data_IF_768065689599
#
_entry.id   IF_768065689599
#
_cell.length_a   1.000
_cell.length_b   1.000
_cell.length_c   1.000
_cell.angle_alpha   90.00
_cell.angle_beta   90.00
_cell.angle_gamma   90.00
#
_symmetry.space_group_name_H-M   'P 1'
#
loop_
_entity.id
_entity.type
_entity.pdbx_description
1 polymer ?
#
# COMPACT_ATOMS: atom_id res chain seq x y z
N UNK A 1 -38.80 -18.23 -2.81
CA UNK A 1 -38.89 -17.47 -3.96
C UNK A 1 -37.72 -16.68 -4.69
N UNK A 2 -36.72 -16.14 -5.08
CA UNK A 2 -36.10 -14.36 -4.85
C UNK A 2 -36.88 -13.83 -5.62
N UNK A 3 -38.44 -13.33 -5.63
CA UNK A 3 -38.60 -12.46 -6.08
C UNK A 3 -38.21 -10.56 -6.29
N UNK A 4 -38.02 -10.16 -7.70
CA UNK A 4 -37.03 -8.94 -7.56
C UNK A 4 -35.87 -8.79 -7.79
N UNK A 5 -34.81 -10.25 -8.41
CA UNK A 5 -33.18 -10.16 -8.58
C UNK A 5 -33.43 -10.30 -9.89
N UNK A 6 -34.46 -10.81 -10.59
CA UNK A 6 -34.64 -11.11 -12.00
C UNK A 6 -34.20 -9.93 -12.70
N UNK A 7 -33.28 -9.41 -14.27
CA UNK A 7 -33.25 -8.41 -14.76
C UNK A 7 -34.91 -7.61 -15.22
N UNK A 8 -34.75 -6.76 -14.82
CA UNK A 8 -36.34 -5.99 -15.46
C UNK A 8 -36.24 -5.52 -16.51
N UNK A 9 -37.39 -5.67 -17.23
CA UNK A 9 -37.40 -4.94 -18.82
C UNK A 9 -36.53 -2.99 -18.47
N UNK A 10 -36.61 -2.92 -17.43
CA UNK A 10 -36.52 -1.30 -17.49
C UNK A 10 -34.96 -1.18 -16.78
N UNK A 11 -34.20 -2.20 -16.92
CA UNK A 11 -32.71 -2.70 -16.27
C UNK A 11 -31.88 -1.73 -17.09
N UNK A 12 -31.21 -0.44 -16.93
CA UNK A 12 -30.51 0.36 -18.22
C UNK A 12 -29.32 -0.31 -18.08
N UNK A 13 -28.80 -0.91 -19.32
CA UNK A 13 -27.82 -1.66 -19.55
C UNK A 13 -26.32 -0.11 -20.35
N UNK A 14 -25.44 -0.25 -18.43
CA UNK A 14 -24.72 0.97 -18.76
C UNK A 14 -23.38 -0.01 -19.31
N UNK A 15 -22.51 0.79 -19.98
CA UNK A 15 -20.78 -0.05 -20.30
C UNK A 15 -20.09 0.18 -18.57
N UNK A 16 -19.23 -0.73 -18.43
CA UNK A 16 -18.87 -0.67 -17.40
C UNK A 16 -17.50 0.47 -17.38
N UNK A 17 -17.12 0.99 -18.20
CA UNK A 17 -16.60 2.53 -18.42
C UNK A 17 -17.45 3.55 -17.90
N UNK A 18 -18.37 3.23 -18.44
CA UNK A 18 -19.76 4.97 -17.98
C UNK A 18 -19.87 4.25 -16.48
N UNK A 19 -20.06 3.59 -16.02
CA UNK A 19 -20.44 3.21 -14.37
C UNK A 19 -18.57 3.64 -13.52
N UNK A 20 -17.52 3.20 -14.20
CA UNK A 20 -16.37 3.50 -13.08
C UNK A 20 -15.87 5.03 -13.73
N UNK A 21 -16.54 5.71 -14.83
CA UNK A 21 -15.92 7.21 -15.19
C UNK A 21 -17.20 8.18 -13.87
N UNK A 22 -18.45 7.60 -13.48
CA UNK A 22 -19.51 7.81 -12.68
C UNK A 22 -18.73 7.71 -11.38
N UNK A 23 -18.37 6.60 -10.25
CA UNK A 23 -17.75 6.16 -9.85
C UNK A 23 -16.72 7.02 -9.24
N UNK A 24 -16.01 7.28 -10.35
CA UNK A 24 -14.79 8.16 -10.01
C UNK A 24 -15.01 9.37 -9.71
N UNK A 25 -15.74 9.83 -10.33
CA UNK A 25 -16.66 11.22 -10.51
C UNK A 25 -17.21 11.58 -8.78
N UNK A 26 -17.31 10.35 -8.68
CA UNK A 26 -17.92 11.04 -6.76
C UNK A 26 -17.02 11.48 -6.36
N UNK A 27 -15.44 10.61 -5.84
CA UNK A 27 -14.57 10.85 -5.14
C UNK A 27 -13.63 12.04 -5.97
N UNK A 28 -14.45 13.30 -6.70
CA UNK A 28 -13.47 14.08 -7.28
C UNK A 28 -13.26 15.30 -5.94
N UNK A 29 -14.43 15.34 -5.25
CA UNK A 29 -14.44 16.68 -4.38
C UNK A 29 -13.23 15.70 -3.14
N UNK A 30 -12.77 14.94 -3.12
CA UNK A 30 -11.99 14.27 -1.99
C UNK A 30 -10.40 13.85 -2.23
N UNK A 31 -10.08 14.29 -3.84
CA UNK A 31 -8.92 13.95 -4.36
C UNK A 31 -7.84 14.28 -3.63
N UNK A 32 -7.96 15.24 -2.85
CA UNK A 32 -6.89 15.72 -1.89
C UNK A 32 -6.40 14.44 -0.97
N UNK A 33 -7.47 14.54 -0.07
CA UNK A 33 -7.70 13.18 1.24
C UNK A 33 -7.65 11.88 0.96
N UNK A 34 -7.89 11.65 -0.49
CA UNK A 34 -7.45 10.33 -1.50
C UNK A 34 -5.82 10.37 -1.60
N UNK A 35 -5.41 11.37 -2.04
CA UNK A 35 -3.76 11.40 -2.59
C UNK A 35 -2.96 11.20 -1.44
N UNK A 36 -3.02 12.14 -0.03
CA UNK A 36 -2.87 11.41 1.19
C UNK A 36 -3.23 10.22 2.00
N UNK A 37 -4.36 9.18 1.42
CA UNK A 37 -4.20 8.69 1.87
C UNK A 37 -3.22 7.18 0.84
N UNK A 38 -3.71 7.43 -0.30
CA UNK A 38 -2.71 6.80 -1.04
C UNK A 38 -0.88 7.02 -0.66
N UNK A 39 -0.66 8.06 -0.85
CA UNK A 39 0.57 8.16 -0.27
C UNK A 39 1.17 7.80 0.98
N UNK A 40 0.77 7.92 1.99
CA UNK A 40 1.03 7.03 3.39
C UNK A 40 0.88 5.48 2.88
N UNK A 41 -0.32 5.18 2.58
CA UNK A 41 0.08 3.67 2.51
C UNK A 41 1.02 3.02 1.31
N UNK A 42 1.25 3.62 0.30
CA UNK A 42 2.77 3.30 -0.87
C UNK A 42 3.46 3.95 0.43
N UNK A 43 4.17 4.68 1.30
CA UNK A 43 5.17 4.94 2.16
C UNK A 43 5.15 3.07 3.08
N UNK A 44 3.95 3.10 3.91
CA UNK A 44 3.86 2.07 4.85
C UNK A 44 4.27 0.69 4.23
N UNK A 45 3.38 0.61 2.77
CA UNK A 45 3.64 -0.52 2.29
C UNK A 45 5.42 -1.11 1.82
N UNK A 46 5.60 0.33 1.17
CA UNK A 46 7.65 0.62 0.91
C UNK A 46 8.63 -0.32 2.28
N UNK A 47 8.37 0.28 3.52
CA UNK A 47 8.59 0.20 4.61
C UNK A 47 8.41 -1.38 5.07
N UNK A 48 6.91 -2.03 4.60
CA UNK A 48 7.40 -3.31 4.84
C UNK A 48 8.49 -4.16 4.27
N UNK A 49 8.42 -3.54 2.26
CA UNK A 49 8.60 -4.29 1.45
C UNK A 49 10.56 -4.54 1.51
N UNK A 50 10.77 -3.32 2.16
CA UNK A 50 12.33 -3.06 2.13
C UNK A 50 12.94 -3.71 3.36
N UNK A 51 11.99 -4.08 4.61
CA UNK A 51 12.62 -4.83 5.66
C UNK A 51 13.62 -6.24 5.05
N UNK A 52 12.94 -7.52 4.70
CA UNK A 52 13.51 -8.43 4.12
C UNK A 52 15.04 -8.26 3.22
N UNK A 53 15.03 -6.73 2.21
CA UNK A 53 16.08 -6.36 1.74
C UNK A 53 17.30 -5.87 2.89
N UNK A 54 16.53 -5.00 3.73
CA UNK A 54 18.17 -4.63 4.84
C UNK A 54 18.27 -5.87 5.70
N UNK A 55 17.51 -6.60 5.72
CA UNK A 55 17.47 -7.91 6.45
C UNK A 55 19.04 -8.90 6.07
N UNK A 56 18.80 -8.85 4.44
CA UNK A 56 19.56 -9.56 3.60
C UNK A 56 21.34 -8.82 3.93
N UNK A 57 21.26 -7.99 4.05
CA UNK A 57 22.24 -6.76 4.15
C UNK A 57 23.28 -6.81 4.60
N UNK A 58 22.69 -6.93 6.14
CA UNK A 58 23.05 -7.46 7.65
C UNK A 58 23.88 -8.72 7.52
N UNK A 59 22.80 -9.62 7.19
CA UNK A 59 23.48 -11.02 7.17
C UNK A 59 24.80 -11.01 6.09
N UNK A 60 24.51 -10.39 5.10
CA UNK A 60 25.70 -10.66 4.15
C UNK A 60 27.07 -9.78 4.80
N UNK A 61 27.33 -8.57 5.43
CA UNK A 61 28.09 -7.83 5.91
C UNK A 61 28.31 -8.73 7.07
N UNK A 62 27.33 -9.71 7.93
CA UNK A 62 28.16 -10.35 8.87
C UNK A 62 29.18 -11.00 8.69
N UNK A 63 28.83 -11.79 7.23
CA UNK A 63 29.61 -13.11 6.71
C UNK A 63 31.26 -12.63 6.08
N UNK A 64 30.78 -11.40 5.50
CA UNK A 64 32.16 -11.14 4.16
C UNK A 64 32.85 -9.89 4.80
N UNK A 65 32.84 -9.00 5.66
CA UNK A 65 33.44 -7.73 6.32
C UNK A 65 32.90 -7.24 7.41
N UNK A 66 32.66 -8.46 8.66
CA UNK A 66 31.83 -7.33 9.94
C UNK A 66 32.16 -6.15 10.63
N UNK A 67 31.74 -4.92 9.97
CA UNK A 67 31.65 -3.59 10.53
C UNK A 67 30.42 -3.66 11.36
N UNK A 68 31.15 -3.34 12.85
CA UNK A 68 30.24 -3.53 13.68
C UNK A 68 29.04 -2.17 13.70
N UNK A 69 30.33 -0.93 13.11
CA UNK A 69 29.19 0.60 12.82
C UNK A 69 28.09 0.49 12.16
N UNK A 70 28.30 -0.46 11.03
CA UNK A 70 27.59 -0.26 10.02
C UNK A 70 26.38 -0.99 10.33
N UNK A 71 26.21 -2.50 11.00
CA UNK A 71 25.63 -2.92 11.11
C UNK A 71 24.12 -2.34 11.71
N UNK A 72 24.89 -1.67 13.14
CA UNK A 72 24.36 -0.88 14.30
C UNK A 72 23.36 0.19 13.64
N UNK A 73 24.22 0.50 12.90
CA UNK A 73 23.38 1.24 11.44
C UNK A 73 22.16 1.06 10.89
N UNK A 74 22.26 -0.21 10.11
CA UNK A 74 21.29 -0.84 9.61
C UNK A 74 20.33 -1.41 10.70
N UNK A 75 20.68 -1.74 12.21
CA UNK A 75 19.36 -2.19 12.89
C UNK A 75 18.53 -1.02 13.28
N UNK A 76 19.54 0.02 13.45
CA UNK A 76 18.73 1.20 14.01
C UNK A 76 17.61 1.37 13.00
N UNK A 77 18.27 1.56 11.68
CA UNK A 77 17.18 2.13 10.27
C UNK A 77 15.56 1.13 10.45
N UNK A 78 15.95 -0.11 10.45
CA UNK A 78 15.23 -1.51 10.61
C UNK A 78 14.15 -1.33 12.23
N UNK A 79 14.80 -0.49 13.05
CA UNK A 79 13.82 -0.50 14.07
C UNK A 79 12.88 0.89 13.75
N UNK A 80 13.77 1.62 13.18
CA UNK A 80 12.66 3.13 13.19
C UNK A 80 11.91 2.99 12.11
N UNK A 81 11.82 1.91 10.54
CA UNK A 81 11.05 1.51 9.98
C UNK A 81 9.55 0.71 10.61
N UNK A 82 10.34 0.37 11.57
CA UNK A 82 9.55 -1.05 12.21
C UNK A 82 8.64 -0.36 13.18
N UNK A 83 9.15 0.78 13.92
CA UNK A 83 8.24 1.74 15.11
C UNK A 83 7.20 2.15 13.81
N UNK A 84 7.52 2.69 12.97
CA UNK A 84 7.03 3.73 11.91
C UNK A 84 5.37 2.51 10.97
N UNK A 85 5.71 1.64 11.20
CA UNK A 85 5.06 0.31 10.79
C UNK A 85 3.80 0.17 11.45
N UNK A 86 3.74 0.73 12.77
CA UNK A 86 2.90 0.33 13.78
C UNK A 86 1.99 1.67 13.79
N UNK A 87 1.91 2.75 13.38
CA UNK A 87 1.31 4.10 13.62
C UNK A 87 0.65 4.25 11.99
#
# INVERSE_FOLDING_TARGET
MWVGLEAEEYDRKYQDKDLLKRIVSYFSPYKRAMFLVIFFLTISSLTIAFQPIIVSLIISNLETTPDLVYILFLIFIIFTFSISSWV
#
